data_IF_748675810419
#
_entry.id   IF_748675810419
#
_cell.length_a   1.000
_cell.length_b   1.000
_cell.length_c   1.000
_cell.angle_alpha   90.00
_cell.angle_beta   90.00
_cell.angle_gamma   90.00
#
_symmetry.space_group_name_H-M   'P 1'
#
loop_
_entity.id
_entity.type
_entity.pdbx_description
1 polymer ?
#
# COMPACT_ATOMS: atom_id res chain seq x y z
N UNK A 1 -19.58 25.65 15.76
CA UNK A 1 -19.51 27.40 14.96
C UNK A 1 -18.91 25.92 13.63
N UNK A 2 -19.99 26.01 12.61
CA UNK A 2 -19.42 25.31 11.40
C UNK A 2 -18.20 25.93 10.51
N UNK A 3 -16.97 25.43 10.29
CA UNK A 3 -16.07 25.85 9.79
C UNK A 3 -16.27 25.88 8.38
N UNK A 4 -16.68 26.29 7.81
CA UNK A 4 -17.25 26.49 6.04
C UNK A 4 -15.67 26.98 5.43
N UNK A 5 -14.63 26.33 5.82
CA UNK A 5 -13.22 26.48 5.33
C UNK A 5 -13.31 25.55 3.91
N UNK A 6 -12.86 25.53 2.82
CA UNK A 6 -12.64 25.16 1.75
C UNK A 6 -11.73 24.38 1.86
N UNK A 7 -11.74 22.65 1.27
CA UNK A 7 -11.32 21.72 2.30
C UNK A 7 -9.67 21.65 1.91
N UNK A 8 -8.36 21.84 2.78
CA UNK A 8 -6.99 21.43 1.84
C UNK A 8 -6.62 20.74 1.09
N UNK A 9 -6.34 21.28 0.28
CA UNK A 9 -6.21 20.07 -1.13
C UNK A 9 -4.94 19.61 -1.52
N UNK A 10 -4.30 18.39 -1.57
CA UNK A 10 -3.07 17.62 -1.33
C UNK A 10 -2.97 17.04 -2.33
N UNK A 11 -2.31 16.58 -3.20
CA UNK A 11 -2.02 15.91 -4.71
C UNK A 11 -0.72 15.39 -4.63
N UNK A 12 0.06 14.38 -3.67
CA UNK A 12 1.36 14.18 -4.14
C UNK A 12 1.30 13.45 -5.75
N UNK A 13 2.48 13.94 -6.03
CA UNK A 13 2.98 13.15 -6.99
C UNK A 13 3.91 11.48 -6.74
N UNK A 14 3.61 10.60 -7.38
CA UNK A 14 3.70 8.79 -6.86
C UNK A 14 4.25 8.80 -8.00
N UNK A 15 5.43 7.94 -7.78
CA UNK A 15 6.08 6.97 -9.07
C UNK A 15 6.05 5.88 -7.98
N UNK A 16 5.97 5.17 -8.97
CA UNK A 16 5.98 3.27 -8.77
C UNK A 16 6.76 2.72 -9.44
N UNK A 17 7.85 1.85 -8.67
CA UNK A 17 8.67 1.06 -8.70
C UNK A 17 8.51 -0.03 -8.66
N UNK A 18 8.43 -1.08 -9.69
CA UNK A 18 8.12 -2.83 -9.91
C UNK A 18 9.41 -3.40 -10.09
N UNK A 19 9.60 -4.39 -8.82
CA UNK A 19 10.80 -5.12 -9.27
C UNK A 19 10.80 -6.24 -10.25
N UNK A 20 11.99 -6.53 -10.27
CA UNK A 20 11.96 -8.10 -10.97
C UNK A 20 11.14 -9.12 -10.76
N UNK A 21 11.12 -9.35 -9.26
CA UNK A 21 10.71 -10.72 -8.49
C UNK A 21 9.08 -10.42 -9.14
N UNK A 22 8.35 -9.01 -8.67
CA UNK A 22 6.78 -8.66 -9.14
C UNK A 22 6.74 -8.75 -10.42
N UNK A 23 7.76 -7.68 -11.30
CA UNK A 23 7.21 -8.15 -12.37
C UNK A 23 6.93 -9.57 -13.02
N UNK A 24 8.11 -10.36 -12.94
CA UNK A 24 8.04 -11.55 -13.26
C UNK A 24 6.70 -12.26 -13.39
N UNK A 25 5.61 -11.85 -12.18
CA UNK A 25 3.81 -12.53 -12.00
C UNK A 25 3.41 -11.54 -12.75
N UNK A 26 3.46 -11.03 -13.57
CA UNK A 26 2.29 -10.34 -14.07
C UNK A 26 2.83 -10.89 -15.89
N UNK A 27 1.52 -10.61 -16.56
CA UNK A 27 1.97 -11.03 -18.11
C UNK A 27 2.16 -9.97 -18.81
N UNK A 28 3.20 -9.26 -18.67
CA UNK A 28 3.82 -8.33 -19.45
C UNK A 28 3.31 -6.52 -18.85
N UNK A 29 3.77 -5.71 -19.16
CA UNK A 29 3.51 -4.38 -19.20
C UNK A 29 2.57 -3.72 -19.17
N UNK A 30 1.50 -4.17 -19.74
CA UNK A 30 -0.06 -3.66 -20.16
C UNK A 30 -0.70 -4.03 -18.82
N UNK A 31 -0.41 -5.15 -18.68
CA UNK A 31 -1.31 -6.13 -17.32
C UNK A 31 -0.80 -5.72 -16.06
N UNK A 32 0.31 -5.07 -15.96
CA UNK A 32 0.87 -4.57 -14.62
C UNK A 32 0.41 -2.85 -14.66
N UNK A 33 0.10 -2.40 -15.94
CA UNK A 33 -0.47 -0.66 -15.64
C UNK A 33 -1.72 -0.85 -15.36
N UNK A 34 -2.80 -1.96 -15.94
CA UNK A 34 -4.44 -1.99 -15.59
C UNK A 34 -4.15 -2.62 -14.11
N UNK A 35 -3.40 -3.49 -13.57
CA UNK A 35 -3.85 -3.69 -12.19
C UNK A 35 -3.25 -2.48 -11.19
N UNK A 36 -2.34 -1.34 -11.69
CA UNK A 36 -1.83 -0.21 -10.52
C UNK A 36 -2.77 0.62 -11.49
N UNK A 37 -3.45 0.58 -12.49
CA UNK A 37 -4.28 1.68 -12.24
C UNK A 37 -5.84 1.71 -11.40
N UNK A 38 -6.29 0.17 -11.43
CA UNK A 38 -7.07 -0.11 -10.47
C UNK A 38 -6.71 0.12 -8.89
N UNK A 39 -5.57 -0.21 -8.23
CA UNK A 39 -4.65 -0.74 -7.03
C UNK A 39 -4.47 1.33 -6.48
N UNK A 40 -4.51 2.16 -7.69
CA UNK A 40 -4.51 3.82 -7.09
C UNK A 40 -5.94 4.17 -6.62
N UNK A 41 -6.71 3.55 -7.55
CA UNK A 41 -8.25 4.40 -7.13
C UNK A 41 -8.56 3.71 -5.59
N UNK A 42 -8.20 2.09 -5.23
CA UNK A 42 -8.53 1.33 -4.31
C UNK A 42 -7.54 2.57 -3.18
N UNK A 43 -6.49 2.87 -3.27
CA UNK A 43 -5.54 3.70 -2.36
C UNK A 43 -6.44 4.81 -2.07
N UNK A 44 -6.81 5.44 -3.63
CA UNK A 44 -7.05 7.05 -3.23
C UNK A 44 -8.69 6.72 -1.92
N UNK A 45 -9.56 5.64 -2.08
CA UNK A 45 -10.46 5.74 -1.82
C UNK A 45 -10.25 5.53 -0.13
N UNK A 46 -9.25 4.73 0.26
CA UNK A 46 -8.60 4.71 1.67
C UNK A 46 -8.30 6.45 2.16
N UNK A 47 -7.33 7.02 1.04
CA UNK A 47 -7.17 8.17 1.50
C UNK A 47 -8.34 9.42 1.33
N UNK A 48 -9.67 8.96 0.64
CA UNK A 48 -10.93 10.03 1.26
C UNK A 48 -11.36 9.35 2.32
N UNK A 49 -10.96 8.17 2.94
CA UNK A 49 -11.60 8.63 5.06
C UNK A 49 -10.89 9.58 5.93
N UNK A 50 -9.96 10.43 5.58
CA UNK A 50 -9.39 11.10 6.17
C UNK A 50 -10.50 12.34 6.70
N UNK A 51 -9.98 13.24 7.54
CA UNK A 51 -11.68 13.93 7.95
C UNK A 51 -11.70 14.86 7.11
N UNK A 52 -12.94 15.57 6.73
CA UNK A 52 -13.50 16.32 5.92
C UNK A 52 -12.87 17.25 5.33
N UNK A 53 -11.98 18.16 6.17
CA UNK A 53 -11.11 19.36 5.79
C UNK A 53 -10.03 19.30 4.80
N UNK A 54 -9.52 17.82 4.68
CA UNK A 54 -8.33 17.70 3.65
C UNK A 54 -9.14 16.91 2.81
N UNK A 55 -8.87 17.31 1.51
CA UNK A 55 -8.98 16.62 -0.07
C UNK A 55 -7.63 15.83 -0.41
N UNK A 56 -7.90 14.62 -0.13
CA UNK A 56 -6.12 13.95 -0.56
C UNK A 56 -6.24 13.26 -1.77
N UNK A 57 -5.97 13.31 -3.00
CA UNK A 57 -5.65 12.45 -4.53
C UNK A 57 -3.97 12.05 -4.57
N UNK A 58 -3.21 10.71 -4.28
CA UNK A 58 -2.44 10.96 -4.49
C UNK A 58 -2.65 10.65 -6.52
N UNK A 59 -1.65 11.00 -7.40
CA UNK A 59 -1.36 10.93 -8.64
C UNK A 59 -0.08 10.31 -9.05
N UNK A 60 -0.60 8.74 -9.70
CA UNK A 60 0.25 8.14 -9.93
C UNK A 60 1.29 8.71 -11.11
N UNK A 61 2.18 9.24 -11.76
CA UNK A 61 2.91 9.87 -12.41
C UNK A 61 3.55 8.95 -13.09
N UNK A 62 4.59 7.96 -12.52
CA UNK A 62 5.12 7.01 -13.13
C UNK A 62 5.21 5.33 -12.87
N UNK A 63 5.13 4.54 -13.58
CA UNK A 63 5.81 3.28 -13.53
C UNK A 63 6.64 3.05 -13.94
N UNK A 64 7.78 2.87 -13.10
CA UNK A 64 9.19 1.59 -13.66
C UNK A 64 9.67 0.78 -13.32
N UNK A 65 9.54 -0.07 -14.01
CA UNK A 65 9.43 -1.67 -14.00
C UNK A 65 10.87 -2.13 -14.40
N UNK A 66 11.47 -2.75 -13.10
CA UNK A 66 12.91 -2.96 -13.05
C UNK A 66 13.20 -4.69 -13.62
N UNK A 67 14.30 -4.70 -14.21
CA UNK A 67 14.68 -6.52 -14.05
C UNK A 67 16.07 -6.74 -13.07
N UNK A 68 16.45 -7.75 -12.89
CA UNK A 68 17.50 -7.86 -12.26
C UNK A 68 19.03 -7.54 -12.20
N UNK A 69 18.91 -6.99 -13.32
CA UNK A 69 20.64 -5.88 -13.97
C UNK A 69 20.16 -4.73 -14.00
N UNK A 70 18.89 -4.08 -13.40
CA UNK A 70 18.36 -2.62 -13.52
C UNK A 70 18.23 -2.39 -11.74
N UNK A 71 18.03 -3.07 -10.92
CA UNK A 71 17.54 -2.64 -9.40
C UNK A 71 18.57 -3.11 -8.04
N UNK A 72 19.90 -2.33 -8.94
CA UNK A 72 21.27 -2.23 -8.36
C UNK A 72 20.77 -2.07 -6.12
N UNK A 73 19.65 -1.40 -6.11
CA UNK A 73 19.37 -1.50 -4.78
C UNK A 73 18.96 -2.28 -4.15
N UNK A 74 18.14 -3.01 -4.38
CA UNK A 74 18.15 -4.55 -3.79
C UNK A 74 19.09 -5.15 -2.96
N UNK A 75 18.85 -5.51 -1.71
CA UNK A 75 19.74 -5.88 -0.88
C UNK A 75 19.22 -7.44 -0.53
N UNK A 76 20.13 -8.39 -0.51
CA UNK A 76 19.55 -10.15 -0.07
C UNK A 76 20.08 -10.05 0.93
N UNK A 77 19.67 -11.41 1.59
CA UNK A 77 20.48 -11.36 2.98
C UNK A 77 21.33 -12.73 2.14
N UNK A 78 22.50 -13.53 2.65
CA UNK A 78 23.40 -14.38 2.11
C UNK A 78 22.34 -15.71 2.07
N UNK A 79 22.53 -16.41 1.29
CA UNK A 79 21.47 -17.37 0.54
C UNK A 79 20.35 -17.57 1.01
N UNK A 80 19.53 -16.51 0.74
CA UNK A 80 17.84 -16.60 0.64
C UNK A 80 17.88 -15.28 -0.26
N UNK A 81 17.46 -15.91 -1.33
CA UNK A 81 16.72 -15.05 -2.63
C UNK A 81 15.47 -14.86 -2.64
N UNK A 82 14.47 -15.18 -1.66
CA UNK A 82 13.58 -14.87 -1.38
C UNK A 82 12.79 -13.59 -0.71
N UNK A 83 13.83 -13.23 -0.18
CA UNK A 83 13.74 -11.75 0.76
C UNK A 83 14.20 -11.02 0.24
N UNK A 84 14.11 -9.66 0.48
CA UNK A 84 14.49 -8.28 0.55
C UNK A 84 14.71 -7.86 2.11
N UNK A 85 15.57 -7.38 1.90
CA UNK A 85 16.20 -6.62 3.46
C UNK A 85 15.27 -5.03 3.06
N UNK A 86 15.84 -4.57 4.55
CA UNK A 86 15.10 -3.16 5.10
C UNK A 86 16.20 -2.49 4.49
N UNK A 87 17.62 -2.56 4.53
CA UNK A 87 18.69 -1.32 4.06
C UNK A 87 18.54 -1.72 2.53
N UNK A 88 17.43 -1.77 1.69
CA UNK A 88 17.48 -1.73 0.53
C UNK A 88 16.79 -0.17 0.33
N UNK A 89 15.69 0.04 1.79
CA UNK A 89 15.38 1.72 1.37
C UNK A 89 16.00 2.19 1.63
N UNK A 90 17.59 2.31 1.82
CA UNK A 90 18.11 3.06 2.35
C UNK A 90 19.40 3.07 0.73
N UNK A 91 20.01 2.30 0.16
CA UNK A 91 20.08 1.86 -0.70
C UNK A 91 19.33 2.70 -1.99
N UNK A 92 18.06 2.52 -2.18
CA UNK A 92 17.14 3.02 -3.11
C UNK A 92 16.92 4.44 -2.89
N UNK A 93 16.89 5.17 -1.76
CA UNK A 93 17.07 6.64 -1.53
C UNK A 93 18.38 6.83 -2.09
N UNK A 94 19.81 6.56 -1.89
CA UNK A 94 20.69 6.68 -2.43
C UNK A 94 20.50 6.63 -4.06
N UNK A 95 19.94 5.75 -4.85
CA UNK A 95 20.06 4.98 -5.75
C UNK A 95 18.82 6.68 -6.91
N UNK A 96 18.25 7.17 -5.65
CA UNK A 96 16.81 8.06 -7.04
C UNK A 96 17.70 9.35 -6.25
N UNK A 97 18.63 9.57 -6.09
CA UNK A 97 18.86 10.97 -5.21
C UNK A 97 19.99 11.15 -6.57
N UNK A 98 20.45 10.22 -7.46
CA UNK A 98 21.26 10.72 -8.34
C UNK A 98 21.02 10.64 -9.89
N UNK A 99 19.62 10.57 -9.87
CA UNK A 99 18.90 10.04 -11.04
C UNK A 99 18.08 11.33 -11.52
N UNK A 100 17.71 12.24 -12.62
CA UNK A 100 17.16 13.43 -12.68
C UNK A 100 15.46 12.83 -13.11
N UNK A 101 15.30 11.67 -13.25
CA UNK A 101 13.69 11.05 -13.47
C UNK A 101 13.21 11.18 -12.28
N UNK A 102 14.37 11.17 -11.11
CA UNK A 102 13.19 11.55 -10.00
C UNK A 102 13.15 12.80 -9.42
N UNK A 103 13.67 13.49 -10.11
CA UNK A 103 13.74 14.95 -9.34
C UNK A 103 12.51 15.60 -8.99
N UNK A 104 11.50 15.25 -9.66
CA UNK A 104 10.27 16.00 -9.76
C UNK A 104 8.79 15.25 -8.77
N UNK A 105 9.69 13.72 -8.73
CA UNK A 105 8.73 12.99 -7.90
C UNK A 105 8.43 13.45 -6.51
N UNK A 106 7.06 13.53 -5.85
CA UNK A 106 6.81 13.78 -4.16
C UNK A 106 7.09 12.84 -3.38
N UNK A 107 6.83 11.90 -3.79
CA UNK A 107 6.96 10.02 -3.56
C UNK A 107 7.67 9.12 -4.03
N UNK A 108 8.42 7.85 -3.92
CA UNK A 108 8.77 6.95 -4.60
C UNK A 108 8.16 5.84 -3.62
N UNK A 109 7.75 4.79 -4.49
CA UNK A 109 7.64 3.46 -3.79
C UNK A 109 7.84 2.56 -4.82
N UNK A 110 8.74 1.49 -3.90
CA UNK A 110 8.90 0.07 -4.72
C UNK A 110 7.67 -0.59 -3.83
N UNK A 111 7.42 -1.50 -5.14
CA UNK A 111 6.97 -2.92 -4.82
C UNK A 111 7.65 -4.03 -5.50
N UNK A 112 7.34 -5.22 -4.70
CA UNK A 112 8.08 -6.06 -4.17
C UNK A 112 7.50 -6.83 -4.51
N UNK A 113 8.06 -8.36 -5.32
CA UNK A 113 7.31 -9.53 -5.09
C UNK A 113 7.79 -10.58 -3.94
N UNK A 114 8.77 -10.17 -3.24
CA UNK A 114 9.59 -10.71 -1.93
C UNK A 114 8.63 -10.45 -0.85
N UNK A 115 9.87 -11.01 0.25
CA UNK A 115 9.21 -11.24 1.58
C UNK A 115 10.33 -10.01 2.13
N UNK A 116 9.64 -8.90 2.99
CA UNK A 116 10.66 -7.79 3.15
C UNK A 116 11.16 -7.93 4.81
N UNK A 117 12.31 -8.21 4.57
CA UNK A 117 12.96 -8.74 6.59
C UNK A 117 14.15 -7.30 6.66
N UNK A 118 14.09 -7.73 8.23
CA UNK A 118 15.05 -6.91 8.58
C UNK A 118 16.44 -8.28 8.89
N UNK A 119 17.52 -8.29 8.69
CA UNK A 119 18.43 -9.07 8.52
C UNK A 119 19.56 -8.94 9.17
N UNK A 120 19.73 -9.69 10.20
CA UNK A 120 21.07 -9.17 11.58
C UNK A 120 22.46 -10.03 10.29
N UNK A 121 23.64 -9.02 10.06
CA UNK A 121 25.02 -9.67 9.59
C UNK A 121 25.81 -10.26 10.54
N UNK A 122 25.43 -9.52 12.22
CA UNK A 122 26.18 -10.34 13.12
C UNK A 122 25.99 -12.09 13.58
N UNK A 123 24.37 -12.30 13.44
CA UNK A 123 24.09 -13.24 13.93
C UNK A 123 23.31 -14.52 12.86
N UNK A 124 23.61 -14.15 11.10
CA UNK A 124 23.11 -14.12 10.00
C UNK A 124 21.65 -14.52 9.91
N UNK A 125 20.69 -14.00 10.83
CA UNK A 125 19.31 -14.06 11.01
C UNK A 125 18.60 -13.41 10.29
N UNK A 126 17.75 -13.60 9.54
CA UNK A 126 16.84 -12.89 9.07
C UNK A 126 15.22 -13.26 10.13
N UNK A 127 14.75 -12.16 10.07
CA UNK A 127 13.55 -11.78 10.59
C UNK A 127 12.94 -11.49 9.83
N UNK A 128 11.83 -11.73 9.53
CA UNK A 128 10.38 -10.82 8.40
C UNK A 128 9.40 -10.98 9.32
N UNK A 129 8.84 -11.25 10.49
CA UNK A 129 7.91 -11.61 11.05
C UNK A 129 7.12 -10.36 11.55
N UNK A 130 6.27 -10.25 10.42
CA UNK A 130 4.87 -9.42 9.84
C UNK A 130 5.49 -8.27 9.10
N UNK A 131 6.78 -8.35 8.67
CA UNK A 131 7.26 -6.87 8.02
C UNK A 131 6.27 -6.70 6.30
N UNK A 132 5.51 -6.10 6.17
CA UNK A 132 4.75 -5.80 4.90
C UNK A 132 5.31 -4.69 4.38
N UNK A 133 5.64 -3.48 5.04
CA UNK A 133 6.14 -2.32 4.16
C UNK A 133 7.12 -1.82 5.28
N UNK A 134 8.00 -0.67 4.63
CA UNK A 134 9.03 -0.28 4.62
C UNK A 134 9.06 1.50 4.77
N UNK A 135 8.93 2.47 4.90
CA UNK A 135 9.27 3.92 4.91
C UNK A 135 9.92 4.63 5.74
N UNK A 136 10.51 5.96 5.36
CA UNK A 136 10.51 7.38 5.71
C UNK A 136 9.48 8.23 6.64
N UNK A 137 9.47 8.18 7.75
CA UNK A 137 8.73 9.30 8.62
C UNK A 137 8.57 10.58 7.75
N UNK A 138 8.16 11.42 7.64
CA UNK A 138 8.05 12.43 6.72
C UNK A 138 9.30 12.61 5.32
N UNK A 139 9.31 11.66 5.15
CA UNK A 139 10.32 11.39 3.66
C UNK A 139 9.81 12.11 2.26
N UNK A 140 8.39 12.70 2.21
CA UNK A 140 8.09 13.29 1.08
C UNK A 140 8.73 14.53 0.91
N UNK A 141 8.90 14.76 -0.20
CA UNK A 141 10.20 16.02 -0.35
C UNK A 141 11.32 16.46 -0.30
N UNK A 142 11.88 15.08 0.05
CA UNK A 142 13.19 15.11 0.94
C UNK A 142 13.80 14.23 -0.17
N UNK A 143 15.15 13.71 0.19
CA UNK A 143 16.09 12.89 0.01
C UNK A 143 15.53 11.50 0.50
N UNK A 144 14.93 11.32 1.62
CA UNK A 144 14.47 10.19 2.14
C UNK A 144 12.50 9.44 1.46
N UNK A 145 12.29 10.76 0.44
CA UNK A 145 10.99 10.19 -0.14
C UNK A 145 10.68 8.74 -0.82
N UNK A 146 11.20 8.02 -0.07
CA UNK A 146 10.71 6.27 -0.68
C UNK A 146 10.67 5.41 0.50
N UNK A 147 9.54 4.22 -0.11
CA UNK A 147 9.33 3.71 0.50
C UNK A 147 9.41 2.10 0.06
N UNK A 148 8.86 1.36 0.79
CA UNK A 148 8.89 -0.07 0.19
C UNK A 148 7.68 -1.09 0.91
N UNK A 149 6.85 -1.64 0.01
CA UNK A 149 5.65 -2.66 0.32
C UNK A 149 6.02 -3.75 -0.30
N UNK A 150 5.35 -4.70 0.04
CA UNK A 150 5.05 -6.36 -0.51
C UNK A 150 3.66 -6.27 -1.23
N UNK A 151 3.52 -6.90 -2.58
CA UNK A 151 2.76 -6.89 -3.00
C UNK A 151 2.68 -8.18 -4.06
N UNK A 152 1.19 -8.75 -4.15
CA UNK A 152 1.03 -9.84 -5.01
C UNK A 152 0.25 -9.59 -5.97
N UNK A 153 0.78 -9.79 -7.72
CA UNK A 153 -0.11 -9.97 -8.25
C UNK A 153 -1.13 -10.28 -8.66
N UNK A 154 -1.86 -9.25 -9.14
CA UNK A 154 -3.36 -9.45 -9.30
C UNK A 154 -4.33 -9.49 -8.17
N UNK A 155 -3.98 -9.33 -6.59
CA UNK A 155 -4.52 -9.93 -5.58
C UNK A 155 -4.69 -8.36 -5.18
N UNK A 156 -4.22 -7.33 -4.97
CA UNK A 156 -4.62 -6.02 -4.33
C UNK A 156 -3.93 -6.39 -2.31
N UNK A 157 -3.49 -7.35 -2.69
CA UNK A 157 -2.99 -7.32 -0.79
C UNK A 157 -2.53 -6.51 -0.40
N UNK A 158 -1.02 -5.73 -1.55
CA UNK A 158 -0.57 -4.43 -0.84
C UNK A 158 -1.22 -3.01 -0.66
N UNK A 159 -2.58 -3.43 -0.48
CA UNK A 159 -3.43 -1.91 -0.94
C UNK A 159 -3.20 -1.16 0.44
N UNK A 160 -3.58 -1.60 1.43
CA UNK A 160 -3.56 -1.06 2.74
C UNK A 160 -2.10 -0.84 3.40
N UNK A 161 -1.22 -1.85 2.84
CA UNK A 161 0.21 -1.31 3.52
C UNK A 161 0.78 -0.04 2.78
N UNK A 162 0.47 -0.56 1.01
CA UNK A 162 0.86 0.74 0.65
C UNK A 162 0.30 2.57 0.99
N UNK A 163 -0.53 2.32 1.49
CA UNK A 163 -1.49 3.36 2.25
C UNK A 163 -0.93 3.63 3.71
N UNK A 164 -0.76 3.14 4.30
CA UNK A 164 0.05 3.17 5.57
C UNK A 164 1.88 3.88 5.36
N UNK A 165 2.86 3.23 4.22
CA UNK A 165 3.68 3.73 4.36
C UNK A 165 3.69 4.85 3.65
N UNK A 166 2.55 5.43 2.45
CA UNK A 166 2.34 6.46 2.10
C UNK A 166 2.20 7.39 2.93
N UNK A 167 1.13 6.96 4.14
CA UNK A 167 0.90 7.86 5.59
C UNK A 167 2.18 7.69 6.11
N UNK A 168 3.07 7.49 6.11
CA UNK A 168 4.65 7.71 6.77
C UNK A 168 4.67 8.57 6.37
N UNK A 169 5.33 8.45 4.95
CA UNK A 169 6.13 9.51 3.68
C UNK A 169 5.41 10.97 4.03
N UNK A 170 4.34 11.03 4.12
CA UNK A 170 3.85 12.47 4.47
C UNK A 170 2.96 12.42 6.13
N UNK A 171 4.15 11.99 6.68
CA UNK A 171 4.19 12.79 7.99
C UNK A 171 3.57 12.27 9.13
N UNK A 172 2.83 10.93 9.04
CA UNK A 172 2.11 10.48 9.84
C UNK A 172 3.07 9.07 10.82
N UNK A 173 3.05 9.73 12.32
CA UNK A 173 3.39 8.37 13.21
C UNK A 173 2.60 7.19 13.33
N UNK A 174 2.70 6.13 13.74
CA UNK A 174 1.45 5.62 14.48
C UNK A 174 0.86 5.72 15.26
N UNK A 175 -0.51 5.46 15.45
CA UNK A 175 -1.75 5.83 16.30
C UNK A 175 -0.70 5.14 17.77
N UNK A 176 -0.71 5.93 18.41
CA UNK A 176 -0.44 5.63 19.98
C UNK A 176 1.15 6.64 20.03
N UNK A 177 2.02 6.73 19.56
CA UNK A 177 2.78 7.32 19.28
C UNK A 177 3.30 8.44 19.50
N UNK A 178 4.16 9.32 20.22
CA UNK A 178 4.63 10.31 20.04
C UNK A 178 5.30 11.45 18.84
N UNK A 179 5.49 12.90 18.75
CA UNK A 179 5.09 13.72 17.92
C UNK A 179 6.92 12.87 16.99
N UNK A 180 7.05 12.41 15.46
CA UNK A 180 8.53 12.01 14.79
C UNK A 180 9.03 13.28 15.24
N UNK A 181 10.25 12.58 15.54
CA UNK A 181 11.46 13.56 15.49
C UNK A 181 12.01 14.60 13.96
N UNK A 182 11.62 13.85 12.75
CA UNK A 182 11.71 13.74 11.57
C UNK A 182 10.67 15.29 11.29
N UNK A 183 9.24 15.63 11.94
CA UNK A 183 8.49 15.93 11.35
C UNK A 183 8.08 17.41 12.30
N UNK A 184 8.41 18.49 11.66
CA UNK A 184 8.60 19.51 12.61
C UNK A 184 6.87 19.84 12.79
N UNK A 185 6.55 20.50 14.29
CA UNK A 185 5.69 21.01 14.90
C UNK A 185 4.33 19.72 14.63
N UNK A 186 5.03 18.51 14.51
CA UNK A 186 4.12 16.90 14.16
C UNK A 186 3.35 17.46 15.62
N UNK A 187 1.84 16.98 15.77
CA UNK A 187 1.43 16.23 17.32
C UNK A 187 1.39 15.22 17.80
N UNK A 188 2.11 14.42 16.82
CA UNK A 188 1.74 12.88 16.62
C UNK A 188 0.86 12.40 16.72
N UNK A 189 1.02 11.21 17.48
CA UNK A 189 -0.68 10.30 17.50
C UNK A 189 -1.48 9.51 18.66
N UNK A 190 -0.57 10.15 19.67
CA UNK A 190 -0.88 9.67 21.24
C UNK A 190 -2.00 9.46 22.33
N UNK A 191 -3.16 10.29 21.58
CA UNK A 191 -4.57 10.52 21.16
C UNK A 191 -5.34 9.17 20.87
N UNK A 192 -4.69 8.95 19.70
CA UNK A 192 -5.37 8.03 19.40
C UNK A 192 -4.95 6.74 19.30
N UNK A 193 -5.67 5.91 19.71
CA UNK A 193 -5.38 4.42 20.41
C UNK A 193 -4.95 3.11 19.34
N UNK A 194 -4.07 2.88 19.67
CA UNK A 194 -3.41 1.82 18.23
C UNK A 194 -4.18 0.63 18.09
N UNK A 195 -5.01 0.09 19.62
CA UNK A 195 -5.87 -1.05 19.88
C UNK A 195 -6.99 -0.61 18.70
N UNK A 196 -7.61 0.51 18.01
CA UNK A 196 -8.60 1.08 17.02
C UNK A 196 -8.12 0.29 16.11
N UNK A 197 -7.25 0.07 15.37
CA UNK A 197 -6.88 -0.65 14.29
C UNK A 197 -7.01 0.47 13.40
N UNK A 198 -7.15 1.60 13.17
CA UNK A 198 -6.81 2.37 11.89
C UNK A 198 -6.06 1.99 11.17
N UNK A 199 -5.82 2.49 9.68
CA UNK A 199 -4.62 2.63 9.10
C UNK A 199 -3.47 3.03 9.19
N UNK A 200 -3.37 3.88 10.69
CA UNK A 200 -1.85 4.31 10.84
C UNK A 200 -1.31 3.11 12.01
N UNK A 201 -2.73 2.69 12.86
CA UNK A 201 -2.15 0.81 13.49
C UNK A 201 -0.40 0.53 13.56
N UNK A 202 0.06 0.31 14.38
CA UNK A 202 1.24 -0.39 14.32
C UNK A 202 1.14 -1.57 14.02
N UNK A 203 0.14 -2.68 14.28
CA UNK A 203 -0.02 -3.61 13.97
C UNK A 203 -1.36 -3.67 12.88
N UNK A 204 -1.56 -4.49 11.91
CA UNK A 204 -2.41 -4.73 11.17
C UNK A 204 -2.87 -6.17 11.30
N UNK A 205 -4.47 -6.40 11.76
CA UNK A 205 -5.06 -7.67 11.76
C UNK A 205 -6.40 -7.67 11.46
N UNK A 206 -6.89 -9.02 11.61
CA UNK A 206 -8.37 -8.92 10.27
C UNK A 206 -9.60 -8.03 10.83
N UNK A 207 -9.39 -7.56 12.05
CA UNK A 207 -10.79 -6.66 12.85
C UNK A 207 -9.74 -5.23 12.46
N UNK A 208 -8.81 -5.05 11.93
CA UNK A 208 -8.56 -3.06 11.85
C UNK A 208 -9.19 -2.61 10.34
N UNK A 209 -9.41 -1.70 10.76
CA UNK A 209 -10.37 -0.64 10.23
C UNK A 209 -9.34 -0.29 8.98
N UNK A 210 -10.41 -0.19 7.80
CA UNK A 210 -9.57 0.52 6.55
C UNK A 210 -9.72 2.06 6.46
N UNK A 211 -9.87 2.86 7.68
CA UNK A 211 -9.99 4.13 7.24
C UNK A 211 -8.99 4.88 8.37
N UNK A 212 -8.77 5.99 8.34
CA UNK A 212 -7.26 7.21 8.53
C UNK A 212 -8.12 7.40 10.06
N UNK A 213 -7.26 8.09 11.12
CA UNK A 213 -7.60 8.20 12.33
C UNK A 213 -7.68 10.02 12.16
N UNK A 214 -8.29 10.43 13.08
CA UNK A 214 -8.64 11.99 13.49
C UNK A 214 -6.45 12.19 13.26
N UNK A 215 -5.74 11.21 14.52
CA UNK A 215 -4.30 11.82 14.36
C UNK A 215 -3.30 11.65 12.78
N UNK A 216 -4.29 11.15 12.42
CA UNK A 216 -3.51 11.07 11.03
C UNK A 216 -3.88 12.16 10.16
N UNK A 217 -5.18 12.63 10.33
CA UNK A 217 -5.35 13.74 9.27
C UNK A 217 -4.89 15.07 10.35
N UNK A 218 -4.34 15.29 11.49
CA UNK A 218 -4.32 16.38 12.20
C UNK A 218 -2.63 16.34 12.07
N UNK A 219 -1.78 15.13 12.05
CA UNK A 219 -0.35 15.08 11.62
C UNK A 219 0.02 15.77 10.36
N UNK A 220 -0.87 15.07 8.75
CA UNK A 220 -0.85 15.81 7.65
C UNK A 220 -1.13 17.05 7.64
N UNK A 221 -1.79 17.78 7.75
CA UNK A 221 -1.79 19.30 8.04
C UNK A 221 -0.37 20.14 8.56
N UNK A 222 -0.66 19.54 9.59
CA UNK A 222 1.07 19.73 10.28
C UNK A 222 2.23 20.01 9.38
N UNK A 223 2.38 18.70 8.57
CA UNK A 223 3.56 18.04 8.29
C UNK A 223 3.62 19.09 6.53
N UNK A 224 2.09 19.56 5.91
CA UNK A 224 2.14 20.00 4.62
C UNK A 224 2.18 21.67 5.33
N UNK A 225 1.91 22.08 6.16
CA UNK A 225 2.30 23.47 7.00
C UNK A 225 3.81 23.59 6.70
N UNK A 226 4.41 22.72 7.23
CA UNK A 226 6.21 23.17 7.32
C UNK A 226 6.44 24.01 5.66
N UNK A 227 6.82 25.07 6.14
CA UNK A 227 7.55 25.60 4.85
C UNK A 227 9.11 25.11 4.31
N UNK A 228 9.17 23.70 4.40
CA UNK A 228 10.50 23.14 3.80
C UNK A 228 9.64 22.05 3.09
N UNK A 229 8.53 21.72 3.11
CA UNK A 229 7.75 21.03 2.63
C UNK A 229 6.85 21.51 1.18
N UNK A 230 8.21 21.83 0.31
CA UNK A 230 7.56 22.71 -0.67
C UNK A 230 6.91 21.25 -2.23
N UNK A 231 6.73 20.62 -2.26
CA UNK A 231 6.81 19.61 -3.35
C UNK A 231 5.30 19.52 -3.37
N UNK A 232 4.79 19.28 -2.25
CA UNK A 232 2.98 19.38 -2.07
C UNK A 232 2.56 20.77 -2.80
N UNK A 233 2.96 21.81 -3.00
CA UNK A 233 2.25 23.16 -2.93
C UNK A 233 1.46 23.35 -4.59
N UNK A 234 2.33 22.17 -5.50
CA UNK A 234 1.96 22.04 -6.70
C UNK A 234 0.32 21.68 -6.56
N UNK A 235 -0.31 21.53 -7.82
CA UNK A 235 -1.59 20.81 -8.07
C UNK A 235 -1.73 19.94 -8.85
N UNK A 236 -0.81 18.81 -9.22
CA UNK A 236 -0.85 18.18 -10.51
C UNK A 236 -2.46 17.91 -11.31
N UNK A 237 -2.71 17.52 -12.09
CA UNK A 237 -4.25 17.16 -12.61
C UNK A 237 -4.36 15.84 -12.12
N UNK A 238 -5.32 16.06 -11.38
CA UNK A 238 -5.57 14.55 -10.64
C UNK A 238 -6.39 13.65 -11.43
N UNK A 239 -6.32 12.34 -11.24
CA UNK A 239 -6.70 11.69 -12.04
C UNK A 239 -8.26 12.30 -12.76
N UNK A 240 -8.70 11.73 -13.80
CA UNK A 240 -10.13 12.23 -14.73
C UNK A 240 -10.07 10.51 -15.42
N UNK A 241 -9.86 9.69 -15.79
CA UNK A 241 -9.91 8.77 -16.50
C UNK A 241 -10.86 7.72 -15.90
N UNK A 242 -11.69 7.46 -16.36
CA UNK A 242 -13.11 6.31 -15.56
C UNK A 242 -13.01 5.15 -15.52
N UNK A 243 -12.89 3.99 -14.30
CA UNK A 243 -12.35 2.50 -13.97
C UNK A 243 -13.90 2.20 -14.27
N UNK A 244 -14.25 1.17 -15.23
CA UNK A 244 -15.77 0.49 -16.01
C UNK A 244 -15.85 -0.44 -14.64
N UNK A 245 -16.89 -0.61 -14.53
CA UNK A 245 -17.16 -2.05 -13.45
C UNK A 245 -16.66 -3.09 -13.92
N UNK A 246 -17.09 -3.75 -15.67
CA UNK A 246 -15.67 -4.81 -15.32
C UNK A 246 -14.79 -4.80 -15.28
N UNK A 247 -13.85 -3.62 -15.80
CA UNK A 247 -12.06 -3.82 -14.95
C UNK A 247 -12.04 -4.00 -13.62
N UNK A 248 -12.71 -3.49 -12.88
CA UNK A 248 -12.82 -3.78 -11.10
C UNK A 248 -13.03 -5.25 -11.41
N UNK A 249 -14.28 -6.23 -12.28
CA UNK A 249 -14.54 -6.85 -11.34
C UNK A 249 -13.86 -8.70 -12.56
N UNK A 250 -13.32 -8.33 -13.86
CA UNK A 250 -12.07 -8.65 -14.34
C UNK A 250 -10.82 -8.64 -13.49
N UNK A 251 -10.29 -8.51 -12.58
CA UNK A 251 -9.32 -8.66 -11.71
C UNK A 251 -9.55 -8.96 -10.06
N UNK A 252 -10.87 -9.65 -10.09
CA UNK A 252 -11.19 -10.29 -8.62
C UNK A 252 -10.29 -11.20 -8.86
N UNK A 253 -10.26 -11.87 -7.62
CA UNK A 253 -9.74 -12.93 -7.15
C UNK A 253 -11.10 -13.84 -6.50
N UNK A 254 -11.22 -15.15 -6.70
CA UNK A 254 -12.55 -15.45 -5.89
C UNK A 254 -11.55 -16.00 -4.99
N UNK A 255 -12.18 -16.52 -3.18
CA UNK A 255 -11.58 -16.38 -1.78
C UNK A 255 -11.03 -18.01 -2.08
N UNK A 256 -10.81 -18.61 -2.68
CA UNK A 256 -10.45 -20.27 -2.71
C UNK A 256 -9.11 -20.19 -3.43
N UNK A 257 -9.41 -18.97 -4.48
CA UNK A 257 -8.15 -19.30 -5.19
C UNK A 257 -7.00 -17.95 -4.38
N UNK A 258 -7.70 -16.88 -3.26
CA UNK A 258 -6.57 -16.29 -2.50
C UNK A 258 -5.89 -16.93 -1.43
N UNK A 259 -6.88 -17.88 -1.17
CA UNK A 259 -6.41 -19.27 -0.10
C UNK A 259 -4.97 -19.99 -0.82
N UNK A 260 -5.56 -20.46 -1.83
CA UNK A 260 -4.16 -21.19 -2.22
C UNK A 260 -3.02 -20.09 -2.78
N UNK A 261 -3.23 -19.31 -3.20
CA UNK A 261 -2.03 -17.87 -3.16
C UNK A 261 -1.00 -17.18 -2.26
N UNK A 262 -2.11 -17.37 -0.98
CA UNK A 262 -1.60 -16.81 0.26
C UNK A 262 -0.67 -18.17 1.00
N UNK A 263 -1.10 -19.30 0.96
CA UNK A 263 -0.79 -20.70 1.50
C UNK A 263 0.03 -21.83 0.28
N UNK A 264 0.55 -21.41 -0.19
CA UNK A 264 1.18 -22.17 -1.29
C UNK A 264 2.02 -23.90 -0.78
N UNK A 265 1.85 -24.69 -1.53
CA UNK A 265 2.07 -26.15 -0.93
C UNK A 265 1.12 -26.67 -0.07
N UNK A 266 0.06 -25.75 0.46
CA UNK A 266 -1.00 -26.60 1.66
C UNK A 266 -1.91 -27.04 1.22
N UNK A 267 -2.88 -28.26 1.80
CA UNK A 267 -4.27 -28.79 0.90
C UNK A 267 -5.48 -27.76 2.00
N UNK A 268 -5.28 -26.03 1.14
CA UNK A 268 -6.18 -25.34 1.90
C UNK A 268 -7.75 -25.07 1.16
N UNK A 269 -8.36 -24.14 1.90
CA UNK A 269 -9.53 -24.40 1.45
C UNK A 269 -10.45 -23.43 1.86
N UNK A 270 -11.28 -22.54 1.31
CA UNK A 270 -12.13 -21.91 1.93
C UNK A 270 -13.12 -21.76 2.90
N UNK A 271 -13.60 -21.11 3.89
CA UNK A 271 -14.47 -21.30 4.63
C UNK A 271 -15.82 -20.51 4.34
N UNK A 272 -16.90 -20.44 4.18
CA UNK A 272 -17.56 -19.23 3.94
C UNK A 272 -18.15 -18.51 4.98
N UNK A 273 -18.22 -19.58 6.16
CA UNK A 273 -18.15 -18.68 7.69
C UNK A 273 -17.33 -19.35 8.68
N UNK A 274 -17.55 -18.29 9.49
CA UNK A 274 -16.59 -18.93 11.29
C UNK A 274 -17.06 -18.00 12.36
N UNK A 275 -17.09 -18.90 13.29
CA UNK A 275 -17.69 -17.80 14.44
C UNK A 275 -16.30 -17.98 15.97
N UNK A 276 -15.69 -17.17 16.29
CA UNK A 276 -14.66 -17.67 17.54
C UNK A 276 -15.23 -17.41 18.48
N UNK A 277 -16.44 -16.72 18.69
CA UNK A 277 -17.41 -16.81 19.91
C UNK A 277 -17.60 -15.84 20.51
N UNK A 278 -16.72 -14.37 20.05
CA UNK A 278 -16.94 -13.29 20.30
C UNK A 278 -17.52 -12.39 18.81
N UNK A 279 -17.07 -12.79 17.52
CA UNK A 279 -17.43 -12.48 16.38
C UNK A 279 -17.44 -13.21 15.11
N UNK A 280 -18.20 -12.80 14.05
CA UNK A 280 -18.82 -13.89 13.05
C UNK A 280 -17.44 -13.44 12.17
N UNK A 281 -16.87 -14.65 11.04
CA UNK A 281 -16.14 -14.16 10.24
C UNK A 281 -16.76 -14.18 8.45
N UNK A 282 -16.66 -13.80 7.76
CA UNK A 282 -17.63 -14.39 6.15
C UNK A 282 -16.97 -13.36 5.65
N UNK A 283 -17.57 -13.78 3.87
CA UNK A 283 -17.27 -12.61 3.20
C UNK A 283 -18.26 -11.20 2.74
N UNK A 284 -19.39 -10.91 3.93
CA UNK A 284 -20.07 -9.66 4.21
C UNK A 284 -19.30 -9.00 5.05
N UNK A 285 -18.31 -9.56 5.94
CA UNK A 285 -17.44 -8.45 6.46
C UNK A 285 -16.18 -8.04 5.59
N UNK A 286 -16.16 -8.51 4.81
CA UNK A 286 -14.82 -8.99 4.04
C UNK A 286 -13.69 -9.96 4.80
N UNK A 287 -14.20 -10.27 4.96
CA UNK A 287 -12.91 -11.71 5.82
C UNK A 287 -13.20 -12.87 4.87
N UNK A 288 -11.43 -13.31 4.44
CA UNK A 288 -11.06 -14.45 4.05
C UNK A 288 -10.71 -15.04 4.82
N UNK A 289 -11.65 -16.55 4.96
CA UNK A 289 -10.97 -17.82 6.09
C UNK A 289 -9.98 -18.83 5.18
N UNK A 290 -8.89 -18.99 5.47
CA UNK A 290 -8.46 -20.22 5.08
C UNK A 290 -8.10 -21.57 6.26
N UNK A 291 -8.77 -22.42 5.98
CA UNK A 291 -8.61 -23.44 6.54
C UNK A 291 -7.46 -24.74 5.69
N UNK A 292 -6.51 -25.36 6.42
CA UNK A 292 -5.55 -26.09 6.29
C UNK A 292 -6.18 -27.29 6.68
N UNK A 293 -6.84 -28.43 5.71
CA UNK A 293 -7.25 -29.87 6.05
C UNK A 293 -6.47 -30.63 6.57
N UNK A 294 -4.79 -30.31 6.63
CA UNK A 294 -3.97 -31.45 7.07
C UNK A 294 -3.72 -31.33 8.35
N UNK A 295 -3.52 -29.87 9.02
CA UNK A 295 -3.22 -29.28 10.00
C UNK A 295 -4.27 -29.01 11.53
N UNK A 296 -5.60 -28.91 10.57
CA UNK A 296 -6.74 -28.15 10.96
C UNK A 296 -6.66 -26.44 11.59
N UNK A 297 -5.59 -25.77 10.97
CA UNK A 297 -5.42 -24.41 11.22
C UNK A 297 -5.92 -23.78 10.71
N UNK A 298 -6.84 -22.89 11.11
CA UNK A 298 -8.01 -21.32 10.32
C UNK A 298 -7.03 -20.51 10.45
N UNK A 299 -6.81 -19.38 9.79
CA UNK A 299 -6.18 -18.27 9.38
C UNK A 299 -7.05 -17.48 8.51
N UNK A 300 -7.20 -16.19 9.38
CA UNK A 300 -8.04 -15.05 8.95
C UNK A 300 -7.41 -13.80 8.11
N UNK A 301 -7.94 -13.86 6.82
CA UNK A 301 -7.18 -12.25 6.38
C UNK A 301 -8.72 -11.42 5.42
N UNK A 302 -7.53 -10.42 5.43
CA UNK A 302 -8.10 -8.96 4.67
C UNK A 302 -9.01 -9.32 3.41
N UNK A 303 -10.10 -9.64 2.81
CA UNK A 303 -10.37 -9.75 1.71
C UNK A 303 -10.24 -9.03 0.53
N UNK A 304 -9.39 -8.97 -0.56
CA UNK A 304 -8.56 -7.73 -1.08
C UNK A 304 -9.95 -6.66 -1.74
N UNK A 305 -9.79 -5.55 -1.79
CA UNK A 305 -10.58 -4.34 -2.28
C UNK A 305 -11.31 -5.21 -3.71
N UNK A 306 -12.42 -5.47 -4.20
CA UNK A 306 -12.89 -6.05 -5.20
C UNK A 306 -13.42 -7.15 -5.17
N UNK A 307 -13.23 -7.93 -4.11
CA UNK A 307 -13.48 -9.47 -3.86
C UNK A 307 -15.10 -9.73 -3.61
N UNK A 308 -15.79 -10.30 -4.44
CA UNK A 308 -17.12 -10.63 -4.32
C UNK A 308 -17.59 -10.49 -2.90
N UNK A 309 -18.29 -9.93 -2.16
CA UNK A 309 -18.95 -9.97 -0.78
C UNK A 309 -20.19 -10.77 -0.78
N UNK A 310 -21.23 -10.90 -1.72
CA UNK A 310 -22.29 -11.47 -1.56
C UNK A 310 -22.08 -12.64 -2.91
N UNK A 311 -22.37 -13.82 -2.33
CA UNK A 311 -22.64 -15.08 -3.19
C UNK A 311 -24.25 -14.77 -3.96
N UNK A 312 -24.32 -14.96 -5.36
CA UNK A 312 -25.09 -14.61 -5.88
C UNK A 312 -25.81 -13.09 -6.66
N UNK A 313 -24.98 -12.12 -5.73
CA UNK A 313 -25.15 -10.76 -6.15
C UNK A 313 -23.65 -9.94 -6.88
N UNK A 314 -23.42 -10.28 -8.40
CA UNK A 314 -22.07 -9.45 -8.83
C UNK A 314 -21.91 -8.25 -8.63
N UNK A 315 -23.01 -7.49 -8.13
CA UNK A 315 -22.66 -6.11 -7.96
C UNK A 315 -22.17 -5.52 -5.99
N UNK A 316 -21.41 -6.28 -5.59
CA UNK A 316 -21.13 -6.58 -4.52
C UNK A 316 -19.95 -6.45 -4.20
N UNK A 317 -19.28 -5.49 -3.75
CA UNK A 317 -17.92 -6.11 -3.32
C UNK A 317 -17.24 -5.41 -2.77
N UNK A 318 -16.00 -6.08 -1.64
CA UNK A 318 -14.95 -5.40 -0.49
C UNK A 318 -14.63 -3.82 -1.17
N UNK A 319 -15.18 -2.83 -0.22
CA UNK A 319 -14.14 -1.65 -0.39
C UNK A 319 -13.87 -1.16 0.89
N UNK A 320 -12.50 -0.95 1.42
CA UNK A 320 -12.32 -0.85 2.39
C UNK A 320 -12.91 -1.72 3.50
N UNK A 321 -13.05 -3.05 3.63
CA UNK A 321 -13.90 -3.68 4.23
C UNK A 321 -15.25 -3.68 4.37
N UNK A 322 -15.74 -2.77 3.70
CA UNK A 322 -17.25 -2.74 3.55
C UNK A 322 -17.64 -3.43 2.26
N UNK A 323 -18.69 -4.13 2.46
CA UNK A 323 -19.71 -4.62 1.49
C UNK A 323 -20.51 -3.64 0.84
N UNK A 324 -19.89 -3.45 -0.30
CA UNK A 324 -20.53 -1.95 -0.83
C UNK A 324 -21.08 -2.44 -2.16
N UNK A 325 -21.83 -1.88 -3.04
CA UNK A 325 -21.79 -1.25 -3.81
C UNK A 325 -20.68 -0.80 -5.15
N UNK A 326 -20.20 -2.19 -6.71
CA UNK A 326 -19.60 -1.22 -7.10
C UNK A 326 -19.56 0.20 -7.61
N UNK A 327 -18.48 0.97 -7.38
CA UNK A 327 -18.55 2.37 -7.46
C UNK A 327 -18.68 2.27 -9.27
N UNK A 328 -19.36 3.64 -9.86
CA UNK A 328 -19.41 3.98 -11.02
C UNK A 328 -19.03 4.98 -11.68
N UNK A 329 -18.36 6.24 -10.07
CA UNK A 329 -17.17 6.98 -10.28
C UNK A 329 -15.92 6.71 -10.25
N UNK A 330 -15.85 5.77 -10.09
CA UNK A 330 -13.59 5.36 -9.79
C UNK A 330 -12.93 6.34 -10.83
N UNK A 331 -11.95 6.44 -10.14
CA UNK A 331 -11.27 7.30 -11.24
C UNK A 331 -9.52 7.25 -10.99
N UNK A 332 -8.80 6.87 -12.16
CA UNK A 332 -7.96 6.27 -12.30
C UNK A 332 -6.72 7.44 -13.19
N UNK A 333 -5.81 6.63 -13.27
CA UNK A 333 -4.27 6.73 -14.38
C UNK A 333 -4.31 6.21 -15.78
N UNK A 334 -4.04 6.54 -16.54
CA UNK A 334 -3.61 6.02 -17.58
C UNK A 334 -1.87 6.17 -18.11
N UNK A 335 -1.34 6.14 -17.45
CA UNK A 335 0.26 6.16 -17.08
C UNK A 335 1.09 4.93 -18.10
N UNK A 336 1.59 4.70 -19.30
CA UNK A 336 2.50 3.36 -19.77
C UNK A 336 3.62 3.24 -19.00
N UNK A 337 3.79 1.73 -18.32
CA UNK A 337 4.75 1.99 -17.53
C UNK A 337 6.13 1.64 -18.62
N UNK A 338 7.55 2.41 -17.83
CA UNK A 338 8.47 2.46 -18.71
C UNK A 338 9.83 1.08 -18.17
N UNK A 339 10.31 0.94 -19.17
CA UNK A 339 11.26 -0.50 -18.57
C UNK A 339 12.41 0.75 -17.83
N UNK A 340 13.24 0.19 -17.07
CA UNK A 340 14.68 0.45 -16.13
C UNK A 340 15.51 0.55 -17.22
N UNK A 341 16.37 1.46 -17.77
CA UNK A 341 17.51 1.58 -18.47
C UNK A 341 18.59 1.14 -17.61
N UNK A 342 19.55 0.35 -17.61
CA UNK A 342 20.82 -0.10 -17.66
C UNK A 342 21.59 1.41 -17.13
N UNK A 343 22.04 1.74 -16.42
CA UNK A 343 23.08 3.15 -16.53
C UNK A 343 24.13 2.33 -17.07
N UNK A 344 24.79 3.74 -18.26
CA UNK A 344 25.84 3.45 -18.95
C UNK A 344 26.69 2.90 -18.51
N UNK A 345 27.82 2.12 -17.92
CA UNK A 345 29.24 1.27 -17.38
C UNK A 345 29.87 2.88 -17.36
N UNK A 346 30.41 3.12 -16.01
CA UNK A 346 31.72 4.68 -15.91
C UNK A 346 32.27 3.83 -17.05
#
# INVERSE_FOLDING_TARGET
MERFVDPLIITPEVHLLIDSALASKFNGTESIAKYYAIFAAFVNLKFKTLEEWLDVQLVITKITIFSNRTEPFIKKPPRNESVITTDSLGNLSTYIQNKIQFTEDDIVVLLTGLNIASYNSTTDEVKSEGILGYAYVGGACRSSKVGMVEDEANMFTGTHTFVHEVGHLLGMSHDGDGPPDSVTNSPGASYCDASHGYIMAPSHYVNSTHIFSVCSADQLEAFYMDPSIKCLNNTPPRHSNNLTVNDIKEKAVSPQKFCELEHPGTNITHMEHYNDGNMDYDLMRCDIICLNQDTHTLTLHDAPDNTLCLKGNTSLICINKDCVYIPTDLKTFTTNPELATESPSP
#
